data_IF_956082355382
#
_entry.id   IF_956082355382
#
_cell.length_a   1.000
_cell.length_b   1.000
_cell.length_c   1.000
_cell.angle_alpha   90.00
_cell.angle_beta   90.00
_cell.angle_gamma   90.00
#
_symmetry.space_group_name_H-M   'P 1'
#
loop_
_entity.id
_entity.type
_entity.pdbx_description
1 polymer ?
#
# COMPACT_ATOMS: atom_id res chain seq x y z
N UNK A 1 11.59 9.80 -4.84
CA UNK A 1 10.02 10.00 -4.96
C UNK A 1 10.20 10.03 -6.26
N UNK A 2 9.14 8.68 -6.83
CA UNK A 2 9.26 8.12 -8.26
C UNK A 2 8.43 9.34 -9.02
N UNK A 3 8.30 9.86 -9.92
CA UNK A 3 7.77 10.42 -11.10
C UNK A 3 6.76 9.89 -11.54
N UNK A 4 5.46 10.49 -12.00
CA UNK A 4 4.60 9.56 -12.36
C UNK A 4 4.67 9.59 -14.21
N UNK A 5 5.33 10.67 -14.28
CA UNK A 5 5.36 11.15 -15.75
C UNK A 5 6.44 10.22 -16.62
N UNK A 6 6.46 9.57 -17.43
CA UNK A 6 7.14 8.87 -18.84
C UNK A 6 8.68 8.91 -18.52
N UNK A 7 9.30 9.75 -18.38
CA UNK A 7 11.03 10.44 -18.28
C UNK A 7 11.60 10.35 -16.95
N UNK A 8 10.85 9.46 -16.17
CA UNK A 8 12.21 8.83 -15.13
C UNK A 8 12.95 7.66 -15.35
N UNK A 9 14.30 7.91 -14.79
CA UNK A 9 15.32 6.65 -14.66
C UNK A 9 14.64 5.42 -14.54
N UNK A 10 13.77 5.45 -13.74
CA UNK A 10 13.16 3.97 -13.35
C UNK A 10 12.65 3.23 -15.07
N UNK A 11 13.41 3.49 -15.80
CA UNK A 11 12.65 2.95 -16.66
C UNK A 11 13.92 1.92 -17.33
N UNK A 12 14.43 1.66 -16.22
CA UNK A 12 16.08 1.18 -17.05
C UNK A 12 16.58 0.07 -15.26
N UNK A 13 15.33 0.16 -14.30
CA UNK A 13 15.24 -0.82 -13.23
C UNK A 13 14.71 -2.32 -13.36
N UNK A 14 15.49 -3.15 -13.22
CA UNK A 14 14.96 -4.58 -13.16
C UNK A 14 15.14 -4.83 -11.44
N UNK A 15 14.16 -5.81 -10.95
CA UNK A 15 14.43 -5.80 -9.83
C UNK A 15 13.88 -7.97 -9.64
N UNK A 16 14.54 -8.73 -9.18
CA UNK A 16 14.37 -10.08 -8.86
C UNK A 16 12.81 -10.33 -8.09
N UNK A 17 13.19 -8.95 -6.80
CA UNK A 17 11.53 -8.75 -6.35
C UNK A 17 11.47 -7.33 -5.66
N UNK A 18 10.14 -6.96 -5.71
CA UNK A 18 9.20 -5.92 -5.21
C UNK A 18 8.65 -5.85 -3.83
N UNK A 19 8.54 -5.77 -3.20
CA UNK A 19 7.65 -5.49 -1.78
C UNK A 19 7.15 -4.34 -1.15
N UNK A 20 5.81 -4.30 -1.40
CA UNK A 20 5.28 -2.84 -1.27
C UNK A 20 3.71 -3.58 -0.65
N UNK A 21 3.40 -2.24 0.24
CA UNK A 21 2.11 -2.30 0.79
C UNK A 21 1.00 -1.80 -0.49
N UNK A 22 -0.34 -1.77 0.02
CA UNK A 22 -1.74 -1.51 -1.26
C UNK A 22 -2.32 -0.59 0.27
N UNK A 23 -3.61 0.19 -0.43
CA UNK A 23 -4.95 0.37 -0.11
C UNK A 23 -5.62 -0.56 0.00
N UNK A 24 -6.15 -1.39 -0.79
CA UNK A 24 -6.76 -2.79 -0.65
C UNK A 24 -6.24 -4.13 -1.38
N UNK A 25 -7.25 -4.87 -0.87
CA UNK A 25 -7.16 -6.25 -1.48
C UNK A 25 -8.23 -7.02 -1.27
N UNK A 26 -8.53 -7.33 -2.70
CA UNK A 26 -9.84 -8.20 -2.95
C UNK A 26 -9.62 -9.07 -4.01
N UNK A 27 -10.53 -10.05 -4.97
CA UNK A 27 -10.69 -10.70 -5.89
C UNK A 27 -10.68 -10.01 -6.77
N UNK A 28 -10.86 -8.56 -6.83
CA UNK A 28 -10.40 -7.81 -8.25
C UNK A 28 -9.07 -7.48 -8.57
N UNK A 29 -8.12 -8.09 -7.17
CA UNK A 29 -7.02 -7.39 -7.26
C UNK A 29 -6.19 -6.40 -6.31
N UNK A 30 -5.12 -5.75 -6.71
CA UNK A 30 -4.82 -4.74 -5.43
C UNK A 30 -5.13 -3.94 -6.22
N UNK A 31 -5.75 -2.50 -4.90
CA UNK A 31 -6.37 -1.28 -4.83
C UNK A 31 -5.20 -0.06 -4.29
N UNK A 32 -5.38 0.52 -5.61
CA UNK A 32 -4.75 1.67 -4.85
C UNK A 32 -5.91 2.97 -4.85
N UNK A 33 -5.29 4.21 -3.80
CA UNK A 33 -6.72 5.20 -3.58
C UNK A 33 -5.73 6.54 -4.56
N UNK A 34 -5.14 6.52 -4.62
CA UNK A 34 -4.36 7.76 -5.18
C UNK A 34 -3.91 7.47 -6.59
N UNK A 35 -5.17 7.85 -7.57
CA UNK A 35 -4.65 8.01 -9.17
C UNK A 35 -3.28 8.65 -9.58
N UNK A 36 -3.02 9.04 -9.12
CA UNK A 36 -1.20 9.64 -9.35
C UNK A 36 -0.57 8.52 -9.51
N UNK A 37 -0.49 7.53 -8.14
CA UNK A 37 0.66 7.03 -7.79
C UNK A 37 0.30 5.65 -8.85
N UNK A 38 -0.77 5.12 -9.52
CA UNK A 38 -0.79 3.90 -10.44
C UNK A 38 -0.01 3.99 -11.14
N UNK A 39 0.65 4.93 -12.33
CA UNK A 39 1.07 4.92 -13.05
C UNK A 39 2.71 4.27 -12.96
N UNK A 40 3.10 5.16 -11.64
CA UNK A 40 4.23 4.95 -11.54
C UNK A 40 4.51 3.31 -10.93
N UNK A 41 3.70 2.90 -9.89
CA UNK A 41 3.16 1.36 -9.36
C UNK A 41 3.36 0.53 -10.77
N UNK A 42 2.09 0.46 -11.19
CA UNK A 42 2.30 -0.64 -12.38
C UNK A 42 3.16 -0.70 -13.33
N UNK A 43 4.48 0.39 -13.72
CA UNK A 43 5.74 0.58 -13.46
C UNK A 43 6.74 0.04 -13.21
N UNK A 44 6.92 -0.02 -12.16
CA UNK A 44 7.54 -0.63 -11.00
C UNK A 44 7.08 -2.17 -11.16
N UNK A 45 6.01 -2.69 -10.85
CA UNK A 45 5.45 -4.20 -11.19
C UNK A 45 5.62 -4.83 -12.62
N UNK A 46 5.76 -4.24 -13.48
CA UNK A 46 6.05 -4.67 -15.09
C UNK A 46 7.39 -4.77 -14.82
N UNK A 47 8.35 -4.33 -13.86
CA UNK A 47 9.84 -4.38 -13.86
C UNK A 47 10.65 -5.52 -12.78
N UNK A 48 9.23 -6.13 -11.94
CA UNK A 48 9.73 -7.11 -10.90
C UNK A 48 9.45 -8.40 -11.24
N UNK A 49 10.60 -9.47 -11.29
CA UNK A 49 9.61 -10.68 -11.33
C UNK A 49 8.60 -11.08 -10.30
N UNK A 50 8.62 -10.77 -9.54
CA UNK A 50 8.22 -11.34 -7.88
C UNK A 50 7.82 -9.85 -7.62
N UNK A 51 6.23 -10.13 -7.30
CA UNK A 51 5.69 -8.96 -6.50
C UNK A 51 5.19 -9.78 -5.06
N UNK A 52 5.80 -9.05 -3.94
CA UNK A 52 5.31 -9.71 -2.67
C UNK A 52 4.60 -8.49 -2.23
N UNK A 53 3.35 -8.73 -1.41
CA UNK A 53 2.72 -7.48 -1.14
C UNK A 53 2.87 -7.89 0.49
N UNK A 54 2.82 -6.57 1.08
CA UNK A 54 2.85 -6.60 2.60
C UNK A 54 1.65 -5.96 3.00
N UNK A 55 0.39 -6.80 3.75
CA UNK A 55 -1.06 -6.15 4.43
C UNK A 55 -1.39 -6.71 5.10
N UNK A 56 -2.13 -5.73 6.08
CA UNK A 56 -2.85 -6.07 7.26
C UNK A 56 -3.83 -6.84 6.86
N UNK A 57 -4.83 -7.72 7.98
CA UNK A 57 -6.20 -8.01 7.68
C UNK A 57 -7.27 -7.16 7.38
N UNK A 58 -6.78 -5.62 8.25
CA UNK A 58 -8.16 -4.66 7.78
C UNK A 58 -8.11 -4.12 5.94
N UNK A 59 -6.93 -4.78 5.67
CA UNK A 59 -6.94 -4.07 3.77
C UNK A 59 -7.99 -5.11 3.01
N UNK A 60 -8.13 -6.37 4.06
CA UNK A 60 -9.28 -7.28 3.08
C UNK A 60 -10.90 -6.54 2.88
N UNK A 61 -11.02 -6.21 4.13
CA UNK A 61 -12.59 -5.43 3.77
C UNK A 61 -12.79 -3.95 3.01
N UNK A 62 -11.75 -3.39 2.71
CA UNK A 62 -11.82 -2.27 1.54
C UNK A 62 -12.38 -2.58 0.21
N UNK A 63 -13.82 -2.40 -0.06
CA UNK A 63 -14.30 -2.05 -1.16
C UNK A 63 -14.18 -1.21 -2.10
N UNK A 64 -13.31 0.02 -1.68
CA UNK A 64 -13.27 0.69 -2.74
C UNK A 64 -11.33 1.35 -3.08
N UNK A 65 -11.81 1.73 -4.11
CA UNK A 65 -10.25 2.14 -4.92
C UNK A 65 -9.96 1.69 -6.40
N UNK A 66 -9.22 2.50 -6.68
CA UNK A 66 -8.86 1.96 -8.54
C UNK A 66 -7.78 1.05 -8.29
N UNK A 67 -8.70 -0.15 -9.47
CA UNK A 67 -7.49 -0.78 -10.14
C UNK A 67 -6.17 -1.20 -10.33
N UNK A 68 -4.57 -1.88 -9.23
CA UNK A 68 -3.99 -1.50 -9.61
C UNK A 68 -3.47 -2.27 -10.50
N UNK A 69 -3.21 -3.64 -9.96
CA UNK A 69 -3.52 -5.19 -10.98
C UNK A 69 -4.08 -6.15 -10.60
N UNK A 70 -4.12 -7.62 -11.01
CA UNK A 70 -5.19 -8.46 -11.11
C UNK A 70 -3.85 -9.01 -10.17
N UNK A 71 -4.33 -10.41 -9.16
CA UNK A 71 -3.82 -11.02 -8.29
C UNK A 71 -3.10 -12.31 -9.15
N UNK A 72 -3.37 -12.25 -10.52
CA UNK A 72 -2.30 -13.23 -11.45
C UNK A 72 -1.11 -12.51 -11.13
N UNK A 73 -0.48 -11.00 -11.14
CA UNK A 73 0.39 -10.56 -10.85
C UNK A 73 1.59 -10.62 -9.62
N UNK A 74 0.81 -11.19 -8.91
CA UNK A 74 1.27 -11.50 -7.47
C UNK A 74 1.62 -12.52 -6.88
N UNK A 75 3.04 -12.50 -7.00
CA UNK A 75 3.62 -13.71 -6.19
C UNK A 75 3.20 -14.32 -4.78
N UNK A 76 3.46 -12.96 -3.45
CA UNK A 76 3.26 -13.26 -2.25
C UNK A 76 2.30 -12.60 -1.83
N UNK A 77 1.60 -12.93 -0.34
CA UNK A 77 1.00 -11.98 0.15
C UNK A 77 1.82 -12.04 1.59
N UNK A 78 2.30 -11.31 2.32
CA UNK A 78 2.47 -11.19 3.59
C UNK A 78 1.45 -10.62 4.74
N UNK A 79 0.43 -11.69 5.55
CA UNK A 79 -0.19 -10.51 6.49
C UNK A 79 0.17 -10.86 7.62
N UNK A 80 -0.87 -10.08 8.69
CA UNK A 80 -1.28 -10.51 9.70
C UNK A 80 -2.21 -11.86 9.76
N UNK A 81 -2.18 -12.46 11.67
CA UNK A 81 -2.81 -13.39 11.35
C UNK A 81 -4.48 -13.37 11.46
N UNK A 82 -4.94 -12.22 11.64
CA UNK A 82 -6.31 -11.48 11.53
C UNK A 82 -7.16 -11.95 10.02
N UNK A 83 -6.43 -12.32 8.92
CA UNK A 83 -6.74 -12.43 7.53
C UNK A 83 -8.00 -13.42 8.21
N UNK A 84 -8.92 -13.82 7.53
CA UNK A 84 -9.73 -15.07 7.38
C UNK A 84 -9.35 -15.80 6.43
N UNK A 85 -9.94 -16.98 7.11
CA UNK A 85 -9.62 -18.27 6.19
C UNK A 85 -10.16 -18.30 4.34
N UNK A 86 -11.03 -17.84 4.37
CA UNK A 86 -11.48 -17.70 3.31
C UNK A 86 -11.02 -16.48 2.10
N UNK A 87 -10.28 -15.71 3.08
CA UNK A 87 -9.65 -14.23 2.25
C UNK A 87 -8.40 -15.12 2.13
N UNK A 88 -7.55 -15.76 2.55
CA UNK A 88 -6.16 -17.03 2.42
C UNK A 88 -6.70 -17.91 1.58
N UNK A 89 -7.66 -18.74 1.33
CA UNK A 89 -8.37 -19.25 0.48
C UNK A 89 -8.42 -18.81 -1.13
N UNK A 90 -8.94 -17.47 -1.05
CA UNK A 90 -9.11 -16.98 -2.34
C UNK A 90 -8.05 -16.75 -2.86
N UNK A 91 -7.02 -16.28 -2.41
CA UNK A 91 -5.48 -15.86 -2.55
C UNK A 91 -4.71 -16.78 -3.03
N UNK A 92 -4.88 -18.39 -2.46
CA UNK A 92 -3.91 -19.92 -2.80
C UNK A 92 -4.77 -20.09 -4.01
N UNK A 93 -6.09 -20.31 -3.91
CA UNK A 93 -6.66 -20.25 -5.25
C UNK A 93 -6.30 -19.68 -6.80
N UNK A 94 -6.07 -18.29 -6.72
CA UNK A 94 -5.02 -17.70 -7.49
C UNK A 94 -3.58 -17.81 -7.94
N UNK A 95 -3.20 -18.65 -6.82
CA UNK A 95 -1.72 -19.61 -6.72
C UNK A 95 -0.93 -18.44 -6.51
N UNK A 96 -1.41 -17.33 -5.29
CA UNK A 96 -0.57 -16.40 -4.31
C UNK A 96 -0.19 -17.39 -3.02
N UNK A 97 1.12 -17.26 -2.64
CA UNK A 97 1.50 -17.75 -1.34
C UNK A 97 1.10 -16.92 -0.61
N UNK A 98 0.57 -17.52 0.18
CA UNK A 98 0.13 -16.55 1.66
C UNK A 98 1.04 -17.03 3.04
N UNK A 99 1.80 -16.02 3.23
CA UNK A 99 2.53 -15.81 4.83
C UNK A 99 1.88 -14.99 5.90
N UNK A 100 1.37 -16.11 6.78
CA UNK A 100 0.63 -15.52 7.76
C UNK A 100 1.44 -15.08 9.34
N UNK A 101 1.77 -13.81 9.86
CA UNK A 101 2.87 -12.86 10.87
C UNK A 101 1.85 -13.12 12.00
N UNK A 102 2.23 -13.41 13.27
CA UNK A 102 1.94 -12.73 14.41
C UNK A 102 2.31 -11.48 14.86
N UNK A 103 0.80 -10.51 14.44
CA UNK A 103 1.12 -9.16 15.08
C UNK A 103 2.26 -8.81 16.14
N UNK A 104 3.58 -7.76 16.40
CA UNK A 104 4.06 -8.06 17.16
C UNK A 104 3.29 -6.86 18.37
N UNK A 105 3.52 -7.40 19.62
CA UNK A 105 2.46 -7.11 20.82
C UNK A 105 2.64 -5.35 20.44
N UNK A 106 1.29 -4.61 20.22
CA UNK A 106 1.53 -3.14 19.95
C UNK A 106 2.73 -2.73 20.77
N UNK A 107 3.72 -1.80 20.18
CA UNK A 107 3.71 -0.48 21.05
C UNK A 107 3.22 0.19 20.97
N UNK A 108 2.43 1.17 22.43
CA UNK A 108 1.66 1.93 22.24
C UNK A 108 1.71 3.08 21.54
N UNK A 109 3.13 3.68 21.12
CA UNK A 109 3.90 4.46 20.52
C UNK A 109 3.21 4.58 18.95
N UNK A 110 3.03 3.46 18.25
CA UNK A 110 2.63 3.10 16.90
C UNK A 110 1.46 2.62 16.76
N UNK A 111 0.46 2.17 17.63
CA UNK A 111 -0.77 2.05 17.29
C UNK A 111 -1.48 4.11 17.09
N UNK A 112 -1.11 4.86 17.98
CA UNK A 112 -1.36 6.57 17.90
C UNK A 112 -0.89 6.99 16.47
N UNK A 113 0.03 6.46 15.76
CA UNK A 113 0.34 6.96 14.38
C UNK A 113 -0.60 6.60 13.18
N UNK A 114 -0.81 4.80 13.62
CA UNK A 114 -1.89 4.23 12.91
C UNK A 114 -2.97 4.91 12.55
N UNK A 115 -3.91 5.31 13.70
CA UNK A 115 -5.37 5.83 13.71
C UNK A 115 -5.27 6.85 13.26
N UNK A 116 -4.37 7.63 12.92
CA UNK A 116 -4.17 9.35 12.54
C UNK A 116 -4.36 9.34 10.65
N UNK A 117 -4.09 7.76 10.25
CA UNK A 117 -4.01 7.43 8.76
C UNK A 117 -5.28 7.69 8.22
N UNK A 118 -6.54 7.90 8.92
CA UNK A 118 -8.09 7.96 7.75
C UNK A 118 -8.72 8.62 7.59
N UNK A 119 -8.55 10.62 8.67
CA UNK A 119 -9.46 11.10 8.85
C UNK A 119 -9.33 12.70 8.46
N UNK A 120 -7.60 12.67 8.75
CA UNK A 120 -6.85 14.13 8.96
C UNK A 120 -6.20 14.63 7.84
N UNK A 121 -6.27 14.44 6.82
CA UNK A 121 -5.21 15.01 5.41
C UNK A 121 -6.11 15.89 4.65
N UNK A 122 -7.64 16.35 4.84
CA UNK A 122 -8.59 17.01 4.80
C UNK A 122 -8.71 18.33 5.42
N UNK A 123 -8.28 18.74 6.87
CA UNK A 123 -7.90 19.53 7.67
C UNK A 123 -7.30 20.70 8.12
N UNK A 124 -5.68 20.08 7.35
CA UNK A 124 -4.80 20.49 7.77
C UNK A 124 -3.79 21.51 6.69
N UNK A 125 -4.70 22.45 6.17
CA UNK A 125 -4.83 23.50 5.31
C UNK A 125 -5.84 24.62 5.75
N UNK A 126 -5.82 25.06 7.17
CA UNK A 126 -6.42 26.18 7.18
C UNK A 126 -5.71 26.81 8.56
N UNK A 127 -5.11 27.50 8.54
CA UNK A 127 -5.25 28.60 10.35
C UNK A 127 -4.32 28.70 11.20
N UNK A 128 -3.20 27.02 10.78
CA UNK A 128 -1.92 27.57 12.11
C UNK A 128 -0.26 27.81 11.19
N UNK A 129 -0.24 28.06 9.99
CA UNK A 129 1.25 28.54 9.26
C UNK A 129 1.73 29.83 9.46
N UNK A 130 0.69 30.74 9.55
CA UNK A 130 0.83 32.19 9.68
C UNK A 130 1.16 32.97 11.11
N UNK A 131 1.72 32.26 12.16
CA UNK A 131 1.15 33.00 13.67
C UNK A 131 3.08 32.96 13.75
N UNK A 132 3.86 32.31 13.11
CA UNK A 132 5.35 31.93 13.79
C UNK A 132 6.37 32.66 12.67
N UNK A 133 5.84 33.91 12.05
CA UNK A 133 6.85 34.51 11.61
C UNK A 133 6.50 36.22 12.28
N UNK A 134 7.40 36.24 13.29
CA UNK A 134 7.16 37.59 14.18
C UNK A 134 8.89 37.88 13.84
N UNK A 135 8.67 39.33 13.65
CA UNK A 135 9.75 40.30 12.94
C UNK A 135 11.13 40.33 14.54
N UNK A 136 12.20 40.33 14.13
CA UNK A 136 13.20 41.14 14.37
C UNK A 136 14.48 41.13 13.36
N UNK A 137 14.61 42.54 13.09
CA UNK A 137 14.74 43.72 13.47
C UNK A 137 14.77 44.71 12.24
#
# INVERSE_FOLDING_TARGET
>A
ILSPFENDVAQHHYAAKMFMGVYGLSILGLMEADPLLIQAEKRLIGQAEELVVLVDSSKFARKAGLVLCGLNRVSTVITDTGASDSAVQLLEHYGVRVITVEPEAADPRVLEASALGSHEFAGVLDASAYRHAGLHS
#
